data_IF_815250510778
#
_entry.id   IF_815250510778
#
_cell.length_a   1.000
_cell.length_b   1.000
_cell.length_c   1.000
_cell.angle_alpha   90.00
_cell.angle_beta   90.00
_cell.angle_gamma   90.00
#
_symmetry.space_group_name_H-M   'P 1'
#
loop_
_entity.id
_entity.type
_entity.pdbx_description
1 polymer ?
#
# COMPACT_ATOMS: atom_id res chain seq x y z
N UNK A 1 15.73 -6.80 14.30
CA UNK A 1 15.15 -6.33 13.38
C UNK A 1 15.87 -5.42 12.43
N UNK A 2 15.72 -5.31 11.49
CA UNK A 2 16.71 -4.67 10.40
C UNK A 2 15.14 -4.24 9.10
N UNK A 3 15.42 -2.36 9.13
CA UNK A 3 14.36 -2.18 7.91
C UNK A 3 15.22 -1.51 6.91
N UNK A 4 15.23 -2.31 5.54
CA UNK A 4 15.75 -1.55 4.33
C UNK A 4 14.44 -0.87 3.43
N UNK A 5 15.02 0.21 2.91
CA UNK A 5 14.13 0.85 2.15
C UNK A 5 15.02 0.61 1.10
N UNK A 6 13.80 0.24 -0.17
CA UNK A 6 14.77 -0.18 -1.48
C UNK A 6 13.68 0.70 -2.47
N UNK A 7 14.48 2.00 -2.96
CA UNK A 7 14.09 2.49 -4.13
C UNK A 7 14.29 1.92 -5.43
N UNK A 8 13.20 1.43 -6.56
CA UNK A 8 13.91 1.60 -7.83
C UNK A 8 12.73 1.76 -8.96
N UNK A 9 13.42 2.21 -10.41
CA UNK A 9 12.62 2.58 -11.09
C UNK A 9 12.48 1.20 -12.05
N UNK A 10 11.32 1.34 -12.39
CA UNK A 10 10.63 0.31 -13.71
C UNK A 10 11.03 1.18 -14.92
N UNK A 11 12.12 0.21 -16.13
CA UNK A 11 12.71 0.89 -16.83
C UNK A 11 11.76 0.85 -18.13
N UNK A 12 10.38 0.12 -18.09
CA UNK A 12 8.77 0.05 -18.60
C UNK A 12 7.83 0.15 -18.23
N UNK A 13 6.78 0.28 -18.16
CA UNK A 13 4.96 -0.10 -17.94
C UNK A 13 5.32 -1.40 -16.99
N UNK A 14 5.10 -1.96 -16.14
CA UNK A 14 4.96 -2.89 -15.33
C UNK A 14 3.12 -2.88 -14.95
N UNK A 15 2.84 -3.86 -15.56
CA UNK A 15 1.35 -4.38 -15.65
C UNK A 15 1.44 -5.23 -14.12
N UNK A 16 0.85 -4.78 -13.43
CA UNK A 16 0.40 -5.08 -12.03
C UNK A 16 -0.54 -5.76 -12.16
N UNK A 17 -1.24 -6.70 -12.03
CA UNK A 17 -2.73 -7.20 -11.85
C UNK A 17 -3.07 -7.53 -11.10
N UNK A 18 -4.35 -6.73 -10.48
CA UNK A 18 -5.05 -7.08 -9.93
C UNK A 18 -5.97 -8.64 -10.01
N UNK A 19 -5.54 -9.51 -9.17
CA UNK A 19 -6.39 -10.99 -9.01
C UNK A 19 -8.25 -10.87 -8.85
N UNK A 20 -8.72 -11.11 -9.44
CA UNK A 20 -10.54 -10.85 -9.28
C UNK A 20 -10.89 -12.01 -8.82
N UNK A 21 -10.28 -13.42 -9.41
CA UNK A 21 -11.04 -14.73 -9.09
C UNK A 21 -9.95 -15.11 -9.86
N UNK A 22 -10.35 -17.02 -9.75
CA UNK A 22 -9.62 -17.91 -10.62
C UNK A 22 -9.60 -17.52 -12.37
N UNK A 23 -10.30 -16.85 -12.35
CA UNK A 23 -10.22 -16.47 -14.29
C UNK A 23 -10.02 -15.13 -14.88
N UNK A 24 -9.65 -14.39 -14.19
CA UNK A 24 -9.41 -12.61 -14.75
C UNK A 24 -8.87 -12.00 -14.12
N UNK A 25 -8.14 -10.83 -14.92
CA UNK A 25 -7.70 -9.79 -14.10
C UNK A 25 -9.31 -8.53 -14.75
N UNK A 26 -9.24 -7.62 -13.41
CA UNK A 26 -9.95 -6.88 -13.01
C UNK A 26 -9.35 -5.38 -13.52
N UNK A 27 -8.05 -5.18 -13.12
CA UNK A 27 -7.92 -3.77 -13.30
C UNK A 27 -6.32 -3.92 -12.97
N UNK A 28 -5.38 -2.83 -13.68
CA UNK A 28 -4.37 -2.27 -12.58
C UNK A 28 -3.75 -2.19 -11.70
N UNK A 29 -3.22 -2.59 -10.71
CA UNK A 29 -2.81 -1.63 -9.20
C UNK A 29 -1.90 -0.72 -9.62
N UNK A 30 -2.11 0.56 -8.92
CA UNK A 30 -1.83 1.62 -8.30
C UNK A 30 0.10 1.27 -7.84
N UNK A 31 0.23 0.24 -7.47
CA UNK A 31 1.18 -0.42 -6.53
C UNK A 31 1.61 -1.71 -6.75
N UNK A 32 3.24 -2.07 -6.33
CA UNK A 32 3.34 -3.49 -6.43
C UNK A 32 3.20 -4.29 -5.00
N UNK A 33 2.02 -4.96 -4.85
CA UNK A 33 2.31 -5.98 -3.71
C UNK A 33 3.36 -6.41 -3.31
N UNK A 34 3.72 -6.37 -1.93
CA UNK A 34 4.61 -6.70 -0.93
C UNK A 34 4.69 -8.65 -1.56
N UNK A 35 3.40 -9.13 -1.87
CA UNK A 35 3.54 -10.63 -1.37
C UNK A 35 4.61 -11.14 -3.03
N UNK A 36 3.68 -10.20 -4.00
CA UNK A 36 4.52 -10.04 -5.49
C UNK A 36 6.55 -9.59 -5.32
N UNK A 37 6.93 -8.55 -4.55
CA UNK A 37 7.73 -8.13 -4.49
C UNK A 37 8.64 -9.65 -3.75
N UNK A 38 8.16 -10.06 -2.46
CA UNK A 38 8.75 -11.01 -1.90
C UNK A 38 8.84 -12.11 -2.58
N UNK A 39 8.22 -12.55 -3.35
CA UNK A 39 7.99 -14.18 -4.08
C UNK A 39 9.04 -13.84 -5.53
N UNK A 40 8.94 -12.51 -6.43
CA UNK A 40 10.28 -11.72 -7.36
C UNK A 40 12.01 -12.27 -6.62
N UNK A 41 11.43 -11.63 -5.80
CA UNK A 41 13.70 -11.39 -4.51
C UNK A 41 13.12 -13.28 -4.62
N UNK A 42 12.88 -13.60 -4.06
CA UNK A 42 13.19 -15.16 -3.39
C UNK A 42 13.25 -15.92 -4.58
N UNK A 43 12.39 -15.67 -5.58
CA UNK A 43 12.57 -16.92 -7.04
C UNK A 43 13.95 -16.22 -7.97
N UNK A 44 14.09 -15.17 -7.50
CA UNK A 44 15.33 -14.49 -8.34
C UNK A 44 16.85 -15.18 -7.78
N UNK A 45 16.98 -15.17 -5.77
CA UNK A 45 17.84 -15.69 -5.34
C UNK A 45 17.99 -17.29 -5.68
N UNK A 46 16.58 -17.96 -5.62
CA UNK A 46 16.57 -19.13 -5.80
C UNK A 46 17.88 -19.52 -7.21
N UNK A 47 17.05 -18.97 -8.39
CA UNK A 47 17.91 -19.34 -9.62
C UNK A 47 18.82 -18.77 -9.82
N UNK A 48 19.80 -17.77 -9.10
CA UNK A 48 21.02 -17.72 -8.53
C UNK A 48 21.78 -18.73 -8.00
N UNK A 49 20.52 -19.60 -7.28
CA UNK A 49 21.32 -20.74 -6.18
C UNK A 49 21.88 -20.30 -4.88
N UNK A 50 21.51 -18.79 -4.53
CA UNK A 50 21.71 -18.54 -3.05
C UNK A 50 20.94 -18.71 -2.07
N UNK A 51 19.52 -19.59 -2.42
CA UNK A 51 18.52 -20.03 -1.63
C UNK A 51 18.18 -21.73 -1.68
N UNK A 52 18.64 -22.22 -1.45
CA UNK A 52 18.06 -23.66 -1.28
C UNK A 52 16.65 -23.84 -1.57
N UNK A 53 16.37 -24.93 -1.52
CA UNK A 53 14.34 -25.54 -2.36
C UNK A 53 13.95 -25.92 -0.93
N UNK A 54 14.77 -26.13 0.05
CA UNK A 54 14.60 -26.59 2.14
C UNK A 54 14.17 -24.61 2.61
N UNK A 55 15.00 -24.08 2.32
CA UNK A 55 14.93 -22.19 2.32
C UNK A 55 13.53 -22.02 2.13
N UNK A 56 13.79 -21.90 0.92
CA UNK A 56 12.04 -21.96 0.40
C UNK A 56 11.06 -22.32 0.88
N UNK A 57 11.04 -23.72 1.72
CA UNK A 57 9.87 -24.27 2.20
C UNK A 57 9.80 -23.74 3.39
N UNK A 58 10.74 -23.32 4.18
CA UNK A 58 10.92 -22.77 5.29
C UNK A 58 10.18 -20.84 5.09
N UNK A 59 10.51 -20.50 3.99
CA UNK A 59 10.04 -19.05 4.26
C UNK A 59 8.52 -19.28 3.62
N UNK A 60 8.35 -20.40 3.50
CA UNK A 60 6.60 -20.38 3.26
C UNK A 60 5.62 -20.26 4.74
N UNK A 61 6.50 -21.17 5.37
CA UNK A 61 5.85 -21.57 6.35
C UNK A 61 6.09 -20.44 7.69
N UNK A 62 7.08 -19.72 7.60
CA UNK A 62 7.96 -18.48 8.48
C UNK A 62 8.73 -18.06 7.68
N UNK A 63 8.24 -16.63 7.37
CA UNK A 63 8.70 -15.96 6.52
C UNK A 63 9.87 -14.85 6.96
N UNK A 64 11.17 -15.32 7.00
CA UNK A 64 12.34 -14.16 7.14
C UNK A 64 12.14 -12.65 6.74
N UNK A 65 11.29 -12.56 5.27
CA UNK A 65 11.53 -11.29 4.76
C UNK A 65 9.84 -10.83 4.89
N UNK A 66 9.60 -10.06 5.40
CA UNK A 66 8.25 -9.48 5.20
C UNK A 66 8.77 -8.14 4.26
N UNK A 67 7.81 -7.79 2.98
CA UNK A 67 8.14 -6.87 1.97
C UNK A 67 6.66 -6.31 2.48
N UNK A 68 6.62 -4.63 2.43
CA UNK A 68 5.20 -4.37 2.35
C UNK A 68 4.91 -3.81 1.24
N UNK A 69 3.73 -3.12 0.38
CA UNK A 69 3.55 -2.57 -1.29
C UNK A 69 4.84 -1.71 -1.26
N UNK A 70 5.11 -1.56 -2.72
CA UNK A 70 6.02 -0.79 -3.63
C UNK A 70 5.14 0.51 -3.89
N UNK A 71 4.61 1.43 -3.09
CA UNK A 71 3.84 2.58 -3.61
C UNK A 71 5.04 3.31 -4.47
N UNK A 72 3.83 3.99 -5.34
CA UNK A 72 4.85 5.07 -6.43
C UNK A 72 5.62 6.22 -5.90
N UNK A 73 6.54 6.67 -6.32
CA UNK A 73 7.08 7.96 -6.09
C UNK A 73 6.29 9.35 -6.88
N UNK A 74 5.44 9.95 -6.44
CA UNK A 74 4.74 10.90 -7.60
C UNK A 74 5.92 12.37 -7.15
N UNK A 75 6.25 13.44 -7.73
CA UNK A 75 7.20 14.11 -7.74
C UNK A 75 7.59 14.17 -6.63
N UNK A 76 9.06 13.90 -6.87
CA UNK A 76 9.81 12.91 -6.02
C UNK A 76 9.13 13.01 -4.33
N UNK A 77 8.24 12.92 -4.09
CA UNK A 77 7.74 12.69 -2.88
C UNK A 77 6.97 11.41 -2.55
N UNK A 78 7.52 10.32 -1.45
CA UNK A 78 6.78 9.21 -1.53
C UNK A 78 4.94 9.44 -1.29
N UNK A 79 4.32 8.61 -2.25
CA UNK A 79 3.37 8.14 -1.55
C UNK A 79 2.50 6.81 -1.05
N UNK A 80 1.34 7.49 -0.69
CA UNK A 80 0.95 6.17 0.49
C UNK A 80 -0.49 5.83 0.00
N UNK A 81 -1.63 4.71 0.76
CA UNK A 81 -2.67 4.37 0.31
C UNK A 81 -3.36 5.44 1.07
N UNK A 82 -4.55 6.15 0.82
CA UNK A 82 -5.12 7.23 1.90
C UNK A 82 -6.00 6.03 3.12
N UNK A 83 -5.65 6.66 4.33
CA UNK A 83 -6.45 5.70 5.50
C UNK A 83 -7.87 5.65 4.92
N UNK A 84 -8.66 4.19 5.79
CA UNK A 84 -9.96 3.98 5.34
C UNK A 84 -10.93 5.11 5.55
N UNK A 85 -10.37 6.22 7.22
CA UNK A 85 -11.40 6.88 7.43
C UNK A 85 -11.29 8.24 6.80
N UNK A 86 -10.75 8.05 5.85
CA UNK A 86 -10.56 9.53 4.74
C UNK A 86 -11.16 9.60 3.85
N UNK A 87 -12.16 10.85 4.11
CA UNK A 87 -13.28 11.31 2.93
C UNK A 87 -13.29 12.14 2.04
N UNK A 88 -13.88 12.09 0.74
CA UNK A 88 -14.09 13.36 0.36
C UNK A 88 -15.90 13.64 -0.14
N UNK A 89 -16.30 14.44 0.12
CA UNK A 89 -17.71 15.54 -0.32
C UNK A 89 -17.57 15.46 -1.83
N UNK A 90 -18.66 14.51 -1.92
CA UNK A 90 -18.89 14.22 -3.56
C UNK A 90 -19.49 15.55 -4.29
N UNK A 91 -20.71 16.04 -3.64
CA UNK A 91 -21.14 17.43 -4.57
C UNK A 91 -19.80 18.74 -4.25
N UNK A 92 -19.24 18.81 -3.72
CA UNK A 92 -17.92 20.32 -3.69
C UNK A 92 -16.90 19.62 -4.26
N UNK A 93 -16.79 18.20 -4.13
CA UNK A 93 -15.40 17.60 -4.61
C UNK A 93 -13.82 17.81 -3.54
N UNK A 94 -14.27 18.33 -2.64
CA UNK A 94 -13.05 19.22 -1.73
C UNK A 94 -12.99 17.92 -0.97
N UNK A 95 -11.86 17.46 -0.56
CA UNK A 95 -10.86 16.43 0.47
C UNK A 95 -11.23 17.28 1.82
N UNK A 96 -10.83 17.14 2.73
CA UNK A 96 -10.13 15.80 3.54
C UNK A 96 -11.24 16.02 4.93
N UNK A 97 -12.43 14.96 5.30
CA UNK A 97 -12.52 14.98 6.86
C UNK A 97 -11.18 13.80 6.90
N UNK A 98 -10.53 14.13 7.72
CA UNK A 98 -9.26 13.16 8.21
C UNK A 98 -9.38 12.35 9.39
N UNK A 99 -10.33 11.26 9.63
CA UNK A 99 -10.79 10.99 11.11
C UNK A 99 -10.00 10.42 11.47
N UNK A 100 -8.66 9.99 10.38
CA UNK A 100 -7.97 8.61 11.09
C UNK A 100 -7.39 8.51 12.40
N UNK A 101 -6.84 10.14 13.03
CA UNK A 101 -6.36 10.49 14.19
C UNK A 101 -7.64 10.11 15.37
N UNK A 102 -8.54 10.73 15.21
CA UNK A 102 -9.71 10.56 16.30
C UNK A 102 -10.56 9.39 16.19
N UNK A 103 -10.30 8.35 15.03
CA UNK A 103 -10.58 6.93 14.82
C UNK A 103 -9.75 6.35 15.81
N UNK A 104 -8.64 6.38 15.83
CA UNK A 104 -7.51 5.23 16.40
C UNK A 104 -7.58 6.13 18.04
N UNK A 105 -7.69 6.96 17.85
CA UNK A 105 -8.05 7.75 19.65
C UNK A 105 -9.00 6.52 20.35
N UNK A 106 -10.32 6.45 19.67
CA UNK A 106 -11.31 6.19 20.21
C UNK A 106 -11.41 4.68 19.90
N UNK A 107 -10.87 3.77 19.50
CA UNK A 107 -10.10 2.05 19.20
C UNK A 107 -9.35 1.99 20.31
N UNK A 108 -8.31 2.58 20.69
CA UNK A 108 -7.53 2.85 21.59
C UNK A 108 -8.58 2.54 23.33
N UNK A 109 -9.03 3.38 22.86
CA UNK A 109 -9.97 3.71 24.26
C UNK A 109 -11.47 2.98 24.32
N UNK A 110 -11.34 1.59 23.38
CA UNK A 110 -12.31 0.87 23.40
C UNK A 110 -13.64 1.58 23.03
N UNK A 111 -13.64 2.64 22.71
CA UNK A 111 -15.00 3.54 21.93
C UNK A 111 -15.34 2.76 20.34
N UNK A 112 -16.50 3.18 20.57
CA UNK A 112 -16.77 2.75 18.73
C UNK A 112 -16.85 3.64 18.09
N UNK A 113 -16.05 4.05 17.01
CA UNK A 113 -15.97 5.43 16.00
C UNK A 113 -16.97 5.80 15.05
N UNK A 114 -17.03 7.04 15.65
CA UNK A 114 -17.96 8.06 14.63
C UNK A 114 -17.68 8.47 12.70
N UNK A 115 -18.22 7.22 12.29
CA UNK A 115 -18.09 7.00 10.96
C UNK A 115 -19.13 8.03 10.43
N UNK A 116 -17.90 9.72 9.73
CA UNK A 116 -19.44 10.75 9.02
C UNK A 116 -20.00 10.49 7.92
N UNK A 117 -21.47 10.54 8.16
CA UNK A 117 -22.08 10.12 7.08
C UNK A 117 -22.24 12.08 6.17
N UNK A 118 -22.10 12.56 6.58
CA UNK A 118 -22.09 14.19 6.22
C UNK A 118 -21.02 14.92 6.45
N UNK A 119 -21.00 16.04 5.48
CA UNK A 119 -19.65 16.98 5.36
C UNK A 119 -19.89 17.98 6.18
N UNK A 120 -18.95 19.00 6.48
CA UNK A 120 -19.27 20.07 7.27
C UNK A 120 -20.36 21.22 6.72
N UNK A 121 -20.20 20.94 5.40
CA UNK A 121 -21.13 21.61 4.94
C UNK A 121 -22.80 21.24 4.93
N UNK A 122 -23.07 20.01 5.60
CA UNK A 122 -24.34 19.28 5.39
C UNK A 122 -24.51 18.55 4.20
N UNK A 123 -23.89 18.28 3.29
CA UNK A 123 -23.94 17.25 2.35
C UNK A 123 -23.87 15.72 2.98
N UNK A 124 -24.95 14.70 2.36
CA UNK A 124 -24.63 13.87 2.90
C UNK A 124 -24.21 12.67 2.07
N UNK A 125 -23.39 13.30 1.15
CA UNK A 125 -22.72 12.11 0.22
C UNK A 125 -20.88 12.13 0.44
N UNK A 126 -20.69 11.61 0.80
CA UNK A 126 -19.32 11.13 1.62
C UNK A 126 -18.64 9.43 0.81
N UNK A 127 -17.54 9.58 -0.16
CA UNK A 127 -16.86 8.83 -0.75
C UNK A 127 -15.70 8.63 0.04
N UNK A 128 -15.54 7.29 0.32
CA UNK A 128 -14.25 6.77 0.61
C UNK A 128 -13.76 7.03 -0.06
N UNK A 129 -12.20 7.52 0.37
CA UNK A 129 -10.93 7.53 -0.39
C UNK A 129 -9.95 6.48 -0.53
N UNK A 130 -10.02 5.13 0.18
CA UNK A 130 -8.99 4.10 0.65
C UNK A 130 -9.63 3.24 -0.17
N UNK A 131 -8.44 3.08 -1.35
CA UNK A 131 -6.90 3.11 -1.42
C UNK A 131 -6.43 3.60 -1.98
N UNK A 132 -7.29 4.95 -2.70
CA UNK A 132 -6.43 6.05 -3.48
C UNK A 132 -4.86 6.36 -2.87
N UNK A 133 -4.07 6.90 -3.79
CA UNK A 133 -2.97 7.69 -3.11
C UNK A 133 -3.11 8.53 -3.06
N UNK A 134 -2.27 9.24 -1.64
CA UNK A 134 -2.26 9.88 -1.66
C UNK A 134 -0.46 11.03 -1.19
N UNK A 135 -0.30 12.18 -1.00
CA UNK A 135 0.81 12.82 -0.63
C UNK A 135 0.96 13.24 0.47
N UNK A 136 2.42 13.24 1.23
CA UNK A 136 2.87 13.48 2.47
C UNK A 136 1.61 14.41 2.79
N UNK A 137 1.33 15.12 2.44
CA UNK A 137 0.02 16.61 2.42
C UNK A 137 -1.67 16.10 2.37
N UNK A 138 -1.39 14.53 2.22
CA UNK A 138 -2.90 14.42 2.11
C UNK A 138 -3.67 14.85 0.95
N UNK A 139 -2.86 15.14 0.08
CA UNK A 139 -3.49 15.40 -1.45
C UNK A 139 -3.53 14.26 -2.36
N UNK A 140 -4.72 13.87 -3.16
CA UNK A 140 -4.55 12.56 -4.12
C UNK A 140 -3.83 12.86 -4.86
N UNK A 141 -2.73 11.57 -5.36
CA UNK A 141 -2.04 11.54 -6.60
C UNK A 141 -2.16 10.58 -7.31
N UNK A 142 -2.10 11.08 -8.37
CA UNK A 142 -2.15 9.68 -9.86
C UNK A 142 -0.94 9.37 -9.71
N UNK A 143 -0.33 7.97 -10.12
CA UNK A 143 0.79 7.97 -10.37
C UNK A 143 1.39 8.47 -11.89
N UNK A 144 2.29 9.53 -11.76
CA UNK A 144 2.93 10.07 -13.28
C UNK A 144 3.76 9.38 -13.65
N UNK A 145 5.11 8.69 -12.39
CA UNK A 145 6.03 8.43 -13.06
C UNK A 145 6.64 6.70 -12.50
N UNK A 146 7.16 6.17 -12.87
CA UNK A 146 7.49 4.72 -13.15
C UNK A 146 8.43 3.99 -11.75
N UNK A 147 8.56 5.56 -11.00
CA UNK A 147 9.40 4.78 -9.66
C UNK A 147 8.41 4.54 -8.62
N UNK A 148 8.92 3.50 -7.66
CA UNK A 148 8.50 2.94 -6.71
C UNK A 148 9.61 2.53 -5.39
N UNK A 149 8.73 3.15 -4.00
CA UNK A 149 9.71 2.49 -2.93
C UNK A 149 8.47 1.58 -2.15
N UNK A 150 9.23 0.33 -1.87
CA UNK A 150 8.77 -0.39 -0.46
C UNK A 150 10.02 -0.69 0.56
N UNK A 151 9.40 -0.74 1.57
CA UNK A 151 10.24 -1.38 2.83
C UNK A 151 10.14 -3.00 2.55
N UNK A 152 11.37 -4.01 2.81
CA UNK A 152 11.61 -4.93 3.46
C UNK A 152 12.29 -4.78 4.66
N UNK A 153 11.62 -5.87 5.38
CA UNK A 153 11.78 -6.43 7.00
C UNK A 153 12.48 -7.82 7.06
N UNK A 154 13.61 -7.71 7.25
CA UNK A 154 14.04 -8.91 8.07
C UNK A 154 14.15 -9.33 9.22
N UNK A 155 13.70 -10.38 9.59
CA UNK A 155 13.02 -10.85 10.85
C UNK A 155 14.52 -10.81 11.77
N UNK A 156 15.46 -11.70 10.56
CA UNK A 156 16.99 -11.87 11.89
C UNK A 156 17.69 -10.72 12.19
N UNK A 157 17.96 -10.75 13.11
CA UNK A 157 18.95 -9.94 13.89
C UNK A 157 20.28 -10.81 13.77
N UNK A 158 20.73 -10.35 13.15
CA UNK A 158 22.30 -10.58 13.01
C UNK A 158 22.83 -8.94 12.49
#
# INVERSE_FOLDING_TARGET
MRFLEIRFRVKSPAIVTRRRSERGFKSSLDSIPGSTLRGALLSSLFYQGRVSRENLEKERNDPSLICTPAYPVVKDEKSWPSHPFVFRCKATHQLVLNKAGEVIEDLEAGRTPAIPIVCPEGHAALESLHPKLIDSKGNLVAPENFSSICVGINKNRA
#
